data_IF_908780386811
#
_entry.id   IF_908780386811
#
_cell.length_a   1.000
_cell.length_b   1.000
_cell.length_c   1.000
_cell.angle_alpha   90.00
_cell.angle_beta   90.00
_cell.angle_gamma   90.00
#
_symmetry.space_group_name_H-M   'P 1'
#
loop_
_entity.id
_entity.type
_entity.pdbx_description
1 polymer ?
#
# COMPACT_ATOMS: atom_id res chain seq x y z
N UNK A 1 -6.37 -26.74 -39.51
CA UNK A 1 -6.84 -26.41 -38.17
C UNK A 1 -5.61 -26.20 -36.55
N UNK A 2 -4.13 -26.45 -36.88
CA UNK A 2 -3.29 -26.02 -35.55
C UNK A 2 -3.46 -24.15 -35.38
N UNK A 3 -3.44 -23.47 -36.34
CA UNK A 3 -3.36 -21.92 -36.08
C UNK A 3 -4.32 -21.83 -34.92
N UNK A 4 -5.69 -22.53 -34.87
CA UNK A 4 -6.93 -21.75 -34.31
C UNK A 4 -6.54 -22.10 -32.99
N UNK A 5 -5.66 -23.56 -32.41
CA UNK A 5 -5.81 -23.58 -31.28
C UNK A 5 -4.78 -22.91 -30.61
N UNK A 6 -3.44 -22.93 -31.45
CA UNK A 6 -2.50 -21.93 -31.03
C UNK A 6 -3.05 -20.55 -30.54
N UNK A 7 -3.86 -19.88 -31.52
CA UNK A 7 -4.25 -18.75 -31.31
C UNK A 7 -5.47 -18.57 -29.53
N UNK A 8 -6.04 -19.79 -29.78
CA UNK A 8 -7.07 -20.08 -28.47
C UNK A 8 -5.95 -19.75 -27.42
N UNK A 9 -4.98 -20.75 -27.34
CA UNK A 9 -3.78 -20.62 -25.89
C UNK A 9 -3.37 -19.10 -25.54
N UNK A 10 -3.10 -18.69 -26.88
CA UNK A 10 -2.42 -16.99 -26.77
C UNK A 10 -3.52 -16.29 -26.39
N UNK A 11 -4.69 -16.71 -26.65
CA UNK A 11 -5.75 -15.61 -26.02
C UNK A 11 -6.25 -16.48 -24.12
N UNK A 12 -5.65 -17.53 -24.26
CA UNK A 12 -6.27 -17.49 -22.69
C UNK A 12 -5.03 -17.19 -22.30
N UNK A 13 -3.65 -17.46 -22.41
CA UNK A 13 -2.58 -16.55 -21.51
C UNK A 13 -2.99 -15.02 -21.56
N UNK A 14 -3.71 -14.44 -22.33
CA UNK A 14 -3.41 -13.05 -22.20
C UNK A 14 -4.38 -12.74 -21.35
N UNK A 15 -5.68 -13.36 -20.88
CA UNK A 15 -6.77 -13.06 -20.01
C UNK A 15 -6.21 -13.26 -18.50
N UNK A 16 -5.58 -14.18 -18.19
CA UNK A 16 -4.99 -14.66 -17.12
C UNK A 16 -3.55 -13.91 -16.82
N UNK A 17 -3.96 -12.33 -16.76
CA UNK A 17 -2.74 -10.94 -16.10
C UNK A 17 -2.83 -11.41 -14.66
N UNK A 18 -1.57 -11.68 -14.16
CA UNK A 18 -0.87 -12.13 -12.75
C UNK A 18 -1.33 -10.98 -11.89
N UNK A 19 -2.52 -11.44 -11.24
CA UNK A 19 -2.59 -10.26 -9.99
C UNK A 19 -1.65 -10.01 -9.18
N UNK A 20 -2.24 -8.31 -9.17
CA UNK A 20 -0.62 -7.48 -8.35
C UNK A 20 -0.91 -8.25 -7.29
N UNK A 21 0.84 -8.39 -6.43
CA UNK A 21 0.81 -8.90 -5.20
C UNK A 21 1.40 -7.53 -4.24
N UNK A 22 0.69 -7.85 -2.90
CA UNK A 22 0.80 -6.60 -2.10
C UNK A 22 1.19 -7.20 -0.70
N UNK A 23 1.94 -6.49 0.39
CA UNK A 23 2.05 -6.60 1.57
C UNK A 23 0.41 -6.15 2.32
N UNK A 24 0.11 -6.74 3.10
CA UNK A 24 -1.24 -6.58 3.85
C UNK A 24 -0.63 -6.54 5.83
N UNK A 25 -0.67 -5.71 6.29
CA UNK A 25 -0.78 -5.35 7.68
C UNK A 25 -1.83 -6.37 8.29
N UNK A 26 -1.31 -6.79 9.07
CA UNK A 26 -1.76 -8.31 10.29
C UNK A 26 -1.93 -7.09 11.50
N UNK A 27 -2.83 -6.60 12.11
CA UNK A 27 -2.63 -6.45 13.18
C UNK A 27 -2.81 -7.45 14.18
N UNK A 28 -1.89 -7.34 15.47
CA UNK A 28 -1.65 -8.56 16.14
C UNK A 28 -1.83 -7.47 17.75
N UNK A 29 -2.03 -6.52 17.74
CA UNK A 29 -2.00 -5.68 18.81
C UNK A 29 -1.68 -4.15 19.12
N UNK A 30 -1.95 -3.66 19.76
CA UNK A 30 -1.21 -2.38 20.02
C UNK A 30 -0.14 -1.65 19.55
N UNK A 31 1.40 -2.55 19.36
CA UNK A 31 1.74 -2.25 18.80
C UNK A 31 2.96 -2.96 17.70
N UNK A 32 2.36 -4.39 17.10
CA UNK A 32 2.98 -5.25 16.42
C UNK A 32 2.35 -5.44 15.05
N UNK A 33 2.62 -5.13 14.41
CA UNK A 33 2.23 -5.79 12.74
C UNK A 33 3.25 -6.57 12.03
N UNK A 34 2.61 -7.56 11.40
CA UNK A 34 3.18 -8.66 10.76
C UNK A 34 2.73 -8.14 9.32
N UNK A 35 3.51 -8.39 8.72
CA UNK A 35 3.44 -8.71 6.69
C UNK A 35 3.19 -9.47 6.33
N UNK A 36 2.11 -9.49 5.27
CA UNK A 36 2.03 -10.76 4.70
C UNK A 36 1.45 -10.36 3.41
N UNK A 37 1.71 -11.30 2.30
CA UNK A 37 1.77 -11.16 0.89
C UNK A 37 -0.17 -12.05 0.51
N UNK A 38 -0.67 -10.43 -0.16
CA UNK A 38 -1.59 -11.23 -0.69
C UNK A 38 -1.67 -10.74 -2.38
N UNK A 39 -2.66 -11.89 -2.60
CA UNK A 39 -2.98 -10.71 -4.41
C UNK A 39 -4.13 -9.93 -4.32
N UNK A 40 -3.90 -9.14 -5.16
CA UNK A 40 -4.97 -7.60 -5.30
C UNK A 40 -5.67 -8.75 -6.08
N UNK A 41 -7.26 -8.27 -6.04
CA UNK A 41 -8.52 -8.36 -7.01
C UNK A 41 -8.47 -7.69 -8.13
N UNK A 42 -9.54 -8.00 -8.75
CA UNK A 42 -9.29 -7.44 -10.64
C UNK A 42 -9.99 -5.86 -10.38
N UNK A 43 -9.80 -5.48 -8.84
CA UNK A 43 -10.75 -3.76 -9.63
C UNK A 43 -9.59 -2.97 -8.26
N UNK A 44 -8.43 -3.71 -7.79
CA UNK A 44 -7.40 -3.21 -6.74
C UNK A 44 -5.60 -3.12 -7.58
N UNK A 45 -5.61 -2.28 -8.52
CA UNK A 45 -4.70 -2.67 -9.10
C UNK A 45 -3.56 -2.09 -8.55
N UNK A 46 -3.68 -0.97 -7.16
CA UNK A 46 -2.54 -0.25 -7.00
C UNK A 46 -2.38 -1.21 -5.00
N UNK A 47 -0.67 -0.96 -5.15
CA UNK A 47 -0.81 -1.22 -3.66
C UNK A 47 -0.52 -0.11 -2.72
N UNK A 48 -1.40 0.08 -1.56
CA UNK A 48 -0.93 1.32 -0.62
C UNK A 48 -0.58 0.52 0.51
N UNK A 49 -0.25 2.12 1.36
CA UNK A 49 0.25 2.21 2.57
C UNK A 49 -0.52 3.10 3.26
N UNK A 50 -1.03 2.71 4.38
CA UNK A 50 -2.14 4.24 4.95
C UNK A 50 -1.41 3.95 6.14
N UNK A 51 -0.57 5.27 6.92
CA UNK A 51 -0.44 5.78 7.76
C UNK A 51 -0.97 6.63 8.82
N UNK A 52 -2.01 6.72 9.62
CA UNK A 52 -3.23 7.36 10.08
C UNK A 52 -2.26 7.71 12.13
N UNK A 53 -1.49 8.16 12.04
CA UNK A 53 -0.81 8.88 13.00
C UNK A 53 -1.90 9.40 14.22
N UNK A 54 -2.54 9.64 14.75
CA UNK A 54 -3.27 9.76 16.02
C UNK A 54 -2.63 9.30 16.95
N UNK A 55 -2.66 10.71 18.16
CA UNK A 55 -2.09 10.42 19.36
C UNK A 55 -3.28 10.28 20.32
N UNK A 56 -3.34 8.78 21.14
CA UNK A 56 -2.02 8.43 21.53
C UNK A 56 -1.67 7.02 20.72
N UNK A 57 -2.49 6.75 19.87
CA UNK A 57 -2.44 4.98 18.92
C UNK A 57 -2.26 5.54 17.44
N UNK A 58 -0.85 5.58 17.37
CA UNK A 58 -1.34 5.27 15.62
C UNK A 58 -1.74 4.51 14.71
N UNK A 59 -2.34 4.39 13.92
CA UNK A 59 -3.23 3.46 12.58
C UNK A 59 -2.00 3.69 11.51
N UNK A 60 -1.71 2.17 11.32
CA UNK A 60 -0.91 1.82 10.45
C UNK A 60 -1.48 0.31 9.77
N UNK A 61 -1.38 0.62 8.29
CA UNK A 61 -2.03 -0.33 7.58
C UNK A 61 -1.80 -0.33 6.05
N UNK A 62 -1.02 -1.44 5.29
CA UNK A 62 -1.00 -1.90 4.29
C UNK A 62 -1.62 -2.85 3.14
N UNK A 63 -1.83 -2.83 2.08
CA UNK A 63 -2.85 -3.27 1.65
C UNK A 63 -3.12 -3.26 0.08
N UNK A 64 -4.05 -3.92 -0.80
CA UNK A 64 -4.74 -3.41 -2.07
C UNK A 64 -5.53 -2.36 -2.10
N UNK A 65 -5.53 -1.51 -3.01
CA UNK A 65 -6.16 -0.51 -2.80
C UNK A 65 -6.85 0.06 -4.66
N UNK A 66 -8.26 1.02 -4.88
CA UNK A 66 -8.30 0.98 -6.12
C UNK A 66 -7.27 2.32 -6.39
N UNK A 67 -7.54 2.94 -7.75
CA UNK A 67 -6.95 3.79 -8.03
C UNK A 67 -7.89 4.97 -7.60
N UNK A 68 -9.17 5.35 -7.29
CA UNK A 68 -10.20 6.03 -6.00
C UNK A 68 -9.45 6.42 -5.11
N UNK A 69 -9.34 5.52 -4.37
CA UNK A 69 -8.39 5.01 -2.81
C UNK A 69 -7.58 5.87 -2.53
N UNK A 70 -6.47 5.47 -3.72
CA UNK A 70 -5.05 6.09 -3.97
C UNK A 70 -5.16 7.79 -3.89
N UNK A 71 -6.43 7.96 -5.19
CA UNK A 71 -5.92 9.60 -5.16
C UNK A 71 -6.77 10.45 -3.65
N UNK A 72 -7.70 9.61 -3.26
CA UNK A 72 -8.66 9.88 -1.95
C UNK A 72 -7.37 10.54 -1.10
N UNK A 73 -6.32 9.31 -0.63
CA UNK A 73 -5.67 9.33 0.25
C UNK A 73 -4.29 10.31 -0.18
N UNK A 74 -4.16 10.70 -1.17
CA UNK A 74 -3.23 11.45 -1.55
C UNK A 74 -3.63 13.26 -1.28
N UNK A 75 -4.76 13.35 -0.69
CA UNK A 75 -5.09 14.81 -0.58
C UNK A 75 -5.27 15.09 1.58
N UNK A 76 -5.06 13.87 1.95
CA UNK A 76 -4.77 13.72 3.15
C UNK A 76 -3.51 13.85 3.96
N UNK A 77 -3.15 14.29 5.02
CA UNK A 77 -1.50 14.47 5.09
C UNK A 77 -1.14 13.36 6.05
N UNK A 78 -1.27 12.14 5.23
CA UNK A 78 -1.07 10.93 5.67
C UNK A 78 -0.07 10.71 5.71
N UNK A 79 0.98 9.24 5.58
CA UNK A 79 2.20 8.95 5.49
C UNK A 79 1.49 7.68 3.62
N UNK A 80 1.02 8.50 2.80
CA UNK A 80 0.20 7.55 1.63
C UNK A 80 1.08 7.61 0.51
N UNK A 81 1.37 6.13 0.50
CA UNK A 81 1.74 5.62 -0.59
C UNK A 81 1.32 4.98 -1.87
N UNK A 82 0.86 5.39 -2.81
CA UNK A 82 0.65 4.03 -3.82
C UNK A 82 1.58 3.88 -5.05
N UNK A 83 1.17 2.85 -5.25
CA UNK A 83 2.18 2.21 -6.26
C UNK A 83 1.59 0.56 -7.25
N UNK A 84 1.78 0.56 -8.03
CA UNK A 84 1.64 -0.51 -9.35
C UNK A 84 2.56 -1.63 -8.98
N UNK A 85 3.63 -2.02 -8.45
CA UNK A 85 4.56 -3.00 -8.67
C UNK A 85 4.39 -3.85 -7.44
N UNK A 86 4.65 -5.08 -7.50
CA UNK A 86 4.38 -6.23 -6.78
C UNK A 86 5.68 -6.14 -5.59
N UNK A 87 4.77 -6.22 -4.21
CA UNK A 87 5.37 -5.41 -3.22
C UNK A 87 5.99 -4.31 -2.80
N UNK A 88 5.30 -3.45 -3.87
CA UNK A 88 6.30 -2.10 -3.57
C UNK A 88 5.45 -1.18 -2.67
N UNK A 89 4.76 -1.78 -1.80
CA UNK A 89 4.33 -0.94 -0.33
C UNK A 89 4.94 -1.92 1.05
N UNK A 90 6.35 -1.82 -0.18
CA UNK A 90 7.00 -2.51 2.23
C UNK A 90 7.56 -1.30 2.29
N UNK A 91 7.72 -1.24 3.53
CA UNK A 91 8.64 0.03 4.48
C UNK A 91 9.44 -0.84 4.72
N UNK A 92 10.68 0.27 5.15
CA UNK A 92 11.35 0.01 6.51
C UNK A 92 11.00 0.66 7.96
N UNK A 93 11.30 -0.54 8.76
CA UNK A 93 11.05 -0.34 10.21
C UNK A 93 11.75 1.47 10.45
N UNK A 94 12.47 1.97 9.83
CA UNK A 94 12.66 3.11 9.81
C UNK A 94 12.07 3.90 9.46
N UNK A 95 11.53 3.61 8.02
CA UNK A 95 10.59 5.15 7.31
C UNK A 95 9.07 4.70 8.35
N UNK A 96 9.18 3.34 9.09
CA UNK A 96 7.69 3.83 9.66
C UNK A 96 8.26 4.85 10.89
N UNK A 97 8.89 4.67 11.67
CA UNK A 97 9.89 5.30 13.19
C UNK A 97 9.96 6.49 12.42
N UNK A 98 10.76 7.23 11.81
CA UNK A 98 10.91 8.47 11.43
C UNK A 98 9.75 9.48 10.77
N UNK A 99 8.50 8.50 10.37
CA UNK A 99 7.10 9.25 9.77
C UNK A 99 6.77 9.39 11.25
N UNK A 100 6.81 8.83 12.14
CA UNK A 100 6.10 8.32 13.48
C UNK A 100 6.66 9.87 14.75
N UNK A 101 7.86 10.17 14.32
CA UNK A 101 8.83 11.16 15.30
C UNK A 101 8.39 12.65 14.62
N UNK A 102 8.82 12.56 13.28
CA UNK A 102 8.66 13.63 12.07
C UNK A 102 7.42 14.29 12.62
N UNK A 103 6.30 13.54 13.27
CA UNK A 103 5.01 14.17 13.57
C UNK A 103 4.64 14.02 15.03
N UNK A 104 5.21 13.62 15.95
CA UNK A 104 5.57 14.13 16.70
C UNK A 104 6.33 15.29 17.34
N UNK A 105 7.05 16.01 16.50
CA UNK A 105 7.94 16.68 16.32
C UNK A 105 6.92 17.69 15.88
N UNK A 106 6.29 17.69 15.03
CA UNK A 106 5.37 19.04 14.51
C UNK A 106 4.21 19.03 15.40
N UNK A 107 3.76 18.25 16.03
CA UNK A 107 2.31 17.87 17.13
C UNK A 107 3.13 18.90 18.14
N UNK A 108 4.45 18.90 19.00
CA UNK A 108 4.92 19.66 19.90
C UNK A 108 5.52 20.99 19.05
N UNK A 109 5.02 21.55 17.50
CA UNK A 109 5.22 22.51 17.32
C UNK A 109 7.01 22.91 17.11
N UNK A 110 8.36 21.71 17.12
CA UNK A 110 9.28 21.80 16.93
C UNK A 110 9.92 21.68 15.61
N UNK A 111 9.01 21.36 14.60
CA UNK A 111 9.34 21.63 13.04
C UNK A 111 8.74 22.65 12.53
N UNK A 112 9.00 23.35 11.54
CA UNK A 112 8.50 24.70 10.87
C UNK A 112 8.14 24.39 9.77
N UNK A 113 6.99 24.84 9.30
CA UNK A 113 6.64 24.31 8.35
C UNK A 113 7.50 25.19 7.06
N UNK A 114 8.28 23.52 5.99
CA UNK A 114 8.77 24.31 4.87
C UNK A 114 7.75 24.38 3.92
N UNK A 115 7.42 25.36 4.04
CA UNK A 115 6.71 26.06 2.54
C UNK A 115 7.52 26.22 1.38
#
# INVERSE_FOLDING_TARGET
>A
MKAMITLLILGLLLIHGEALQCLKTINLGDVYYTESKINCTKNEYRCAVIQMLSLPQGYFSMGCATEERCQKMSSTNTLDRCCSTDLCNKLSFEEVCNAHEKKILKFRGRVPEEN
#
